data_IF_495104674321
#
_entry.id   IF_495104674321
#
_cell.length_a   1.000
_cell.length_b   1.000
_cell.length_c   1.000
_cell.angle_alpha   90.00
_cell.angle_beta   90.00
_cell.angle_gamma   90.00
#
_symmetry.space_group_name_H-M   'P 1'
#
loop_
_entity.id
_entity.type
_entity.pdbx_description
1 polymer ?
#
# COMPACT_ATOMS: atom_id res chain seq x y z
N UNK A 1 -63.29 -13.89 -9.90
CA UNK A 1 -62.41 -14.61 -9.04
C UNK A 1 -61.04 -14.47 -9.85
N UNK A 2 -59.61 -13.98 -9.03
CA UNK A 2 -58.55 -13.73 -9.18
C UNK A 2 -57.89 -12.17 -9.70
N UNK A 3 -57.02 -11.68 -9.03
CA UNK A 3 -56.20 -12.08 -7.49
C UNK A 3 -54.80 -10.89 -7.47
N UNK A 4 -54.91 -10.35 -6.40
CA UNK A 4 -53.59 -9.63 -6.03
C UNK A 4 -52.43 -9.86 -6.58
N UNK A 5 -51.76 -8.78 -6.52
CA UNK A 5 -50.43 -8.58 -5.99
C UNK A 5 -49.69 -8.11 -7.13
N UNK A 6 -48.76 -6.98 -7.16
CA UNK A 6 -47.99 -6.34 -6.05
C UNK A 6 -47.41 -5.08 -6.29
N UNK A 7 -47.48 -3.86 -5.17
CA UNK A 7 -46.61 -3.14 -5.17
C UNK A 7 -45.29 -3.03 -4.35
N UNK A 8 -44.37 -3.96 -5.14
CA UNK A 8 -42.74 -3.60 -4.57
C UNK A 8 -41.75 -3.58 -5.67
N UNK A 9 -41.16 -2.97 -6.50
CA UNK A 9 -39.61 -2.90 -6.09
C UNK A 9 -40.04 -1.27 -6.32
N UNK A 10 -39.64 -0.78 -4.66
CA UNK A 10 -39.46 0.47 -4.78
C UNK A 10 -37.69 0.11 -3.87
N UNK A 11 -36.87 -0.58 -4.31
CA UNK A 11 -35.49 -0.53 -3.64
C UNK A 11 -34.33 -1.08 -4.98
N UNK A 12 -33.92 -0.47 -5.48
CA UNK A 12 -32.96 -0.19 -6.35
C UNK A 12 -32.12 1.20 -6.23
N UNK A 13 -32.46 1.90 -5.29
CA UNK A 13 -30.89 2.80 -5.44
C UNK A 13 -30.34 1.94 -5.00
N UNK A 14 -29.31 1.65 -6.08
CA UNK A 14 -27.90 0.96 -6.09
C UNK A 14 -27.03 2.30 -5.34
N UNK A 15 -27.43 1.32 -3.87
CA UNK A 15 -25.95 1.93 -3.20
C UNK A 15 -24.92 1.33 -3.75
N UNK A 16 -24.24 1.99 -4.35
CA UNK A 16 -22.96 1.93 -4.92
C UNK A 16 -22.48 1.69 -3.43
N UNK A 17 -22.32 0.64 -2.96
CA UNK A 17 -20.74 0.77 -1.76
C UNK A 17 -19.59 0.50 -2.40
N UNK A 18 -19.12 2.08 -2.63
CA UNK A 18 -17.56 2.25 -2.88
C UNK A 18 -17.42 1.25 -1.43
N UNK A 19 -17.15 0.53 -1.92
CA UNK A 19 -16.34 -0.78 -1.06
C UNK A 19 -14.96 0.06 -1.36
N UNK A 20 -14.63 0.66 -0.27
CA UNK A 20 -12.60 0.98 -0.36
C UNK A 20 -11.96 -0.54 -0.55
N UNK A 21 -12.14 -1.14 -1.75
CA UNK A 21 -11.29 -2.05 -2.03
C UNK A 21 -9.72 -1.91 -1.23
N UNK A 22 -9.30 -2.01 -0.19
CA UNK A 22 -8.59 -2.29 0.98
C UNK A 22 -7.63 -3.30 0.36
N UNK A 23 -6.75 -2.57 -0.84
CA UNK A 23 -5.92 -3.75 -1.66
C UNK A 23 -5.03 -3.46 -0.27
N UNK A 24 -4.76 -4.89 -0.35
CA UNK A 24 -3.74 -5.34 0.58
C UNK A 24 -2.46 -5.08 -0.50
N UNK A 25 -2.09 -3.72 -1.39
CA UNK A 25 -1.41 -3.01 -1.90
C UNK A 25 -0.38 -2.94 -1.21
N UNK A 26 1.06 -3.55 -1.56
CA UNK A 26 2.30 -3.72 -0.74
C UNK A 26 3.09 -2.17 -1.89
N UNK A 27 3.34 -1.73 -0.26
CA UNK A 27 3.68 -0.19 -0.72
C UNK A 27 4.73 -0.70 -1.46
N UNK A 28 5.35 0.19 -2.84
CA UNK A 28 6.66 0.76 -2.99
C UNK A 28 6.91 1.97 -2.09
N UNK A 29 8.49 2.21 -1.41
CA UNK A 29 8.48 3.14 -0.48
C UNK A 29 9.92 3.78 -0.90
N UNK A 30 10.41 4.74 -1.10
CA UNK A 30 11.51 5.69 -1.47
C UNK A 30 12.32 6.37 -0.56
N UNK A 31 13.48 6.33 -0.26
CA UNK A 31 13.95 7.30 0.98
C UNK A 31 15.40 7.80 0.20
N UNK A 32 15.01 8.58 0.41
CA UNK A 32 15.90 9.99 -0.23
C UNK A 32 17.16 10.49 0.63
N UNK A 33 18.46 10.18 0.56
CA UNK A 33 19.50 10.11 1.47
C UNK A 33 19.68 9.31 2.38
N UNK A 34 19.71 8.14 1.70
CA UNK A 34 19.87 6.71 2.13
C UNK A 34 21.20 6.08 2.81
N UNK A 35 21.96 6.63 2.69
CA UNK A 35 23.59 6.69 2.85
C UNK A 35 24.02 7.57 3.99
N UNK A 36 22.88 8.56 4.26
CA UNK A 36 23.28 9.36 5.16
C UNK A 36 23.06 8.48 7.13
N UNK A 37 23.25 8.96 7.90
CA UNK A 37 23.24 8.26 9.36
C UNK A 37 22.05 7.87 10.32
N UNK A 38 21.43 8.82 9.10
CA UNK A 38 19.80 8.35 9.86
C UNK A 38 19.33 7.48 8.66
N UNK A 39 19.45 8.25 7.21
CA UNK A 39 18.59 6.79 6.49
C UNK A 39 19.28 5.39 6.33
N UNK A 40 20.26 5.19 6.63
CA UNK A 40 20.80 3.51 7.34
C UNK A 40 19.70 3.29 8.01
N UNK A 41 19.60 3.48 9.32
CA UNK A 41 18.92 2.80 10.16
C UNK A 41 17.46 3.06 9.76
N UNK A 42 16.53 4.26 9.30
CA UNK A 42 15.85 4.28 8.90
C UNK A 42 15.59 3.17 7.73
N UNK A 43 16.31 3.15 6.85
CA UNK A 43 15.98 1.91 5.78
C UNK A 43 15.93 0.50 6.37
N UNK A 44 16.87 -0.07 7.12
CA UNK A 44 16.40 -0.82 7.84
C UNK A 44 15.13 -0.95 8.30
N UNK A 45 14.97 -0.05 9.24
CA UNK A 45 13.47 -0.40 9.79
C UNK A 45 12.47 -0.43 8.69
N UNK A 46 12.41 0.27 7.36
CA UNK A 46 11.23 0.36 6.97
C UNK A 46 11.35 -1.25 5.96
N UNK A 47 12.31 -1.90 5.67
CA UNK A 47 12.95 -3.32 5.03
C UNK A 47 12.08 -4.30 5.69
N UNK A 48 12.18 -3.96 7.68
CA UNK A 48 11.50 -4.94 8.62
C UNK A 48 10.17 -4.73 8.51
N UNK A 49 8.93 -3.92 7.94
CA UNK A 49 7.89 -3.48 7.80
C UNK A 49 6.78 -3.82 6.59
N UNK A 50 5.91 -5.32 7.33
CA UNK A 50 5.27 -5.77 6.92
C UNK A 50 4.67 -4.88 5.95
N UNK A 51 4.05 -3.91 6.07
CA UNK A 51 3.18 -2.56 5.03
C UNK A 51 3.66 -2.37 4.03
N UNK A 52 5.46 -2.65 3.26
CA UNK A 52 5.70 -2.60 2.33
C UNK A 52 6.62 -3.20 2.08
N UNK A 53 6.25 -3.47 0.33
CA UNK A 53 6.67 -4.32 -0.36
C UNK A 53 7.89 -4.40 -1.25
N UNK A 54 8.21 -2.94 -1.72
CA UNK A 54 9.02 -2.61 -1.85
C UNK A 54 10.35 -1.68 -2.08
N UNK A 55 11.24 -1.49 -1.64
CA UNK A 55 11.89 -0.37 -0.64
C UNK A 55 13.08 0.00 -1.83
N UNK A 56 13.04 1.61 -2.61
CA UNK A 56 13.58 2.32 -3.27
C UNK A 56 14.64 2.94 -2.47
N UNK A 57 16.13 2.41 -2.72
CA UNK A 57 16.85 3.83 -1.76
C UNK A 57 17.98 4.59 -2.34
N UNK A 58 18.00 6.15 -2.55
CA UNK A 58 18.92 7.02 -3.03
C UNK A 58 19.38 7.90 -1.99
N UNK A 59 20.77 8.08 -2.49
CA UNK A 59 21.84 9.39 -2.12
C UNK A 59 22.52 9.49 -3.33
N UNK A 60 23.38 10.71 -3.31
CA UNK A 60 24.17 11.26 -3.74
C UNK A 60 25.51 10.38 -3.94
N UNK A 61 25.94 9.87 -2.87
CA UNK A 61 26.98 8.77 -2.92
C UNK A 61 26.56 7.39 -1.70
N UNK A 62 27.38 6.31 -1.51
CA UNK A 62 27.35 5.35 -1.18
C UNK A 62 26.01 4.51 -1.07
N UNK A 63 25.01 4.70 -1.67
CA UNK A 63 23.73 4.06 -2.28
C UNK A 63 23.61 2.39 -2.35
N UNK A 64 25.23 2.18 -3.34
CA UNK A 64 24.98 0.31 -3.58
C UNK A 64 25.40 0.25 -2.16
N UNK A 65 26.08 0.18 -1.24
CA UNK A 65 26.78 -0.60 -0.64
C UNK A 65 25.63 -0.58 0.78
N UNK A 66 24.34 0.52 0.45
CA UNK A 66 23.38 0.06 2.00
C UNK A 66 22.18 -0.70 0.97
N UNK A 67 22.39 -0.65 -0.35
CA UNK A 67 21.10 -1.43 -0.85
C UNK A 67 21.63 -2.80 -0.76
N UNK A 68 22.99 -3.37 -0.55
CA UNK A 68 23.54 -4.54 -0.44
C UNK A 68 23.35 -5.04 0.93
N UNK A 69 23.76 -4.25 1.82
CA UNK A 69 23.10 -5.11 2.66
C UNK A 69 21.62 -4.52 3.17
N UNK A 70 20.95 -3.91 2.48
CA UNK A 70 19.07 -3.92 2.59
C UNK A 70 19.04 -5.69 1.99
N UNK A 71 19.72 -5.92 0.81
CA UNK A 71 19.39 -6.79 0.33
C UNK A 71 19.46 -8.17 0.68
N UNK A 72 20.12 -8.59 1.83
CA UNK A 72 20.44 -9.87 2.86
C UNK A 72 19.12 -10.04 3.08
#
# INVERSE_FOLDING_TARGET
>A
MFTARSLASVASYSSASVARQMSSASKKVAVLGAAGGIGQPLSMLLKLSPAIGELACYDIVGTPGVAADLSH
#
